data_IF_482675116010
#
_entry.id   IF_482675116010
#
_cell.length_a   1.000
_cell.length_b   1.000
_cell.length_c   1.000
_cell.angle_alpha   90.00
_cell.angle_beta   90.00
_cell.angle_gamma   90.00
#
_symmetry.space_group_name_H-M   'P 1'
#
loop_
_entity.id
_entity.type
_entity.pdbx_description
1 polymer ?
#
# COMPACT_ATOMS: atom_id res chain seq x y z
N UNK A 1 5.65 21.27 1.20
CA UNK A 1 6.30 21.29 2.74
C UNK A 1 7.56 20.44 2.92
N UNK A 2 8.44 20.74 3.63
CA UNK A 2 9.56 19.66 4.12
C UNK A 2 8.61 18.41 5.44
N UNK A 3 7.49 18.78 6.04
CA UNK A 3 6.90 18.24 6.88
C UNK A 3 5.79 17.44 6.73
N UNK A 4 5.43 17.45 5.30
CA UNK A 4 4.22 16.78 5.31
C UNK A 4 4.85 15.48 4.46
N UNK A 5 4.15 14.44 4.39
CA UNK A 5 5.10 12.42 4.06
C UNK A 5 3.45 12.34 3.26
N UNK A 6 2.62 11.95 3.50
CA UNK A 6 1.54 11.20 3.02
C UNK A 6 0.17 11.93 2.40
N UNK A 7 -0.23 11.57 1.45
CA UNK A 7 -2.10 12.15 1.29
C UNK A 7 -2.58 11.29 1.03
N UNK A 8 -4.10 11.37 1.58
CA UNK A 8 -5.01 10.34 1.22
C UNK A 8 -6.30 11.08 0.87
N UNK A 9 -6.99 11.58 -0.11
CA UNK A 9 -8.09 11.93 -0.21
C UNK A 9 -9.44 10.98 0.32
N UNK A 10 -10.80 11.61 1.05
CA UNK A 10 -11.56 11.20 1.05
C UNK A 10 -12.62 10.89 -0.38
N UNK A 11 -13.14 9.32 0.34
CA UNK A 11 -14.28 8.58 -1.32
C UNK A 11 -15.36 10.07 -1.41
N UNK A 12 -15.88 11.33 -1.13
CA UNK A 12 -16.39 11.92 -1.43
C UNK A 12 -15.65 13.48 -1.63
N UNK A 13 -14.67 13.07 -1.81
CA UNK A 13 -13.60 14.41 -2.07
C UNK A 13 -13.19 15.62 -1.39
N UNK A 14 -14.46 15.68 0.15
CA UNK A 14 -14.37 16.62 0.53
C UNK A 14 -13.51 16.96 1.51
N UNK A 15 -12.15 15.72 1.91
CA UNK A 15 -11.06 16.36 3.00
C UNK A 15 -10.25 14.99 2.24
N UNK A 16 -9.14 15.79 2.66
CA UNK A 16 -7.81 15.39 2.85
C UNK A 16 -6.81 14.95 4.14
N UNK A 17 -6.12 13.61 4.26
CA UNK A 17 -5.46 13.45 5.31
C UNK A 17 -4.19 13.47 4.93
N UNK A 18 -3.41 13.95 5.72
CA UNK A 18 -2.00 14.10 6.21
C UNK A 18 -1.31 13.77 6.88
N UNK A 19 -0.33 13.22 6.51
CA UNK A 19 1.05 12.81 7.73
C UNK A 19 1.88 14.04 8.10
N UNK A 20 1.85 14.50 9.21
CA UNK A 20 2.96 15.85 9.77
C UNK A 20 3.04 15.35 11.10
N UNK A 21 4.72 15.39 11.18
CA UNK A 21 5.30 15.35 12.71
C UNK A 21 4.60 14.52 13.64
N UNK A 22 4.16 13.40 12.76
CA UNK A 22 3.71 11.57 14.23
C UNK A 22 2.25 11.84 13.93
N UNK A 23 1.81 12.87 13.39
CA UNK A 23 -0.12 12.91 13.24
C UNK A 23 -0.39 13.07 12.82
N UNK A 24 -1.54 12.20 12.12
CA UNK A 24 -2.56 12.36 11.17
C UNK A 24 -3.42 13.40 11.24
N UNK A 25 -3.69 14.53 10.36
CA UNK A 25 -4.75 15.49 9.92
C UNK A 25 -5.55 15.23 8.56
N UNK A 26 -6.71 15.70 9.27
CA UNK A 26 -7.76 15.88 8.11
C UNK A 26 -8.07 17.55 8.02
N UNK A 27 -7.99 17.38 6.69
CA UNK A 27 -7.96 18.99 5.65
C UNK A 27 -9.52 18.99 5.56
N UNK A 28 -9.89 19.95 5.53
CA UNK A 28 -11.00 20.56 4.47
C UNK A 28 -10.72 20.52 3.17
N UNK A 29 -11.62 20.48 1.88
CA UNK A 29 -10.84 20.36 0.41
C UNK A 29 -11.00 22.28 0.09
N UNK A 30 -12.14 22.55 1.19
CA UNK A 30 -12.67 24.24 0.57
C UNK A 30 -12.34 24.65 1.91
N UNK A 31 -13.73 25.30 2.58
CA UNK A 31 -14.05 25.68 3.61
C UNK A 31 -14.17 25.25 5.10
N UNK A 32 -13.50 25.69 6.18
CA UNK A 32 -13.63 24.46 7.68
C UNK A 32 -12.31 24.49 7.98
N UNK A 33 -12.22 23.59 9.27
CA UNK A 33 -10.99 23.93 10.04
C UNK A 33 -9.87 22.38 9.85
N UNK A 34 -8.78 22.88 10.16
CA UNK A 34 -8.13 21.23 10.18
C UNK A 34 -7.98 20.99 11.54
N UNK A 35 -8.36 19.95 11.50
CA UNK A 35 -8.69 18.59 12.40
C UNK A 35 -7.69 17.58 12.68
N UNK A 36 -6.78 17.78 13.82
CA UNK A 36 -6.11 16.70 14.07
C UNK A 36 -6.30 15.41 14.61
N UNK A 37 -6.40 14.30 14.17
CA UNK A 37 -7.22 13.28 14.39
C UNK A 37 -6.21 12.69 15.25
N UNK A 38 -5.89 12.17 15.71
CA UNK A 38 -4.84 11.17 16.49
C UNK A 38 -4.60 12.07 17.70
N UNK A 39 -4.35 13.42 17.69
CA UNK A 39 -3.79 13.90 19.02
C UNK A 39 -2.68 13.00 20.46
N UNK A 40 -1.65 12.07 19.48
CA UNK A 40 -1.36 11.23 20.93
C UNK A 40 0.00 11.42 20.82
N UNK A 41 -0.13 12.01 22.28
CA UNK A 41 1.48 12.14 23.07
C UNK A 41 2.39 11.30 22.88
N UNK A 42 3.84 11.28 22.60
CA UNK A 42 4.72 10.50 22.67
C UNK A 42 4.76 8.88 21.70
N UNK A 43 3.50 9.15 20.56
CA UNK A 43 3.04 8.72 19.18
C UNK A 43 3.39 8.76 18.14
N UNK A 44 3.92 7.85 17.27
CA UNK A 44 3.83 8.31 15.54
C UNK A 44 2.70 7.71 15.19
N UNK A 45 2.18 8.57 14.01
CA UNK A 45 1.14 7.85 12.85
C UNK A 45 1.59 7.78 11.58
N UNK A 46 1.47 7.11 11.09
CA UNK A 46 1.86 7.22 9.47
C UNK A 46 1.24 6.65 8.10
N UNK A 47 1.38 7.02 7.64
CA UNK A 47 0.53 6.23 5.95
C UNK A 47 -0.92 6.40 6.36
N UNK A 48 -1.75 7.57 6.43
CA UNK A 48 -3.15 7.24 6.98
C UNK A 48 -3.43 7.35 5.29
N UNK A 49 -4.65 6.17 5.28
CA UNK A 49 -5.39 5.94 4.25
C UNK A 49 -7.12 5.70 4.18
N UNK A 50 -7.43 6.46 3.64
CA UNK A 50 -9.37 6.49 3.80
C UNK A 50 -9.77 4.95 3.16
N UNK A 51 -10.79 4.25 3.80
CA UNK A 51 -11.89 3.09 3.20
C UNK A 51 -12.14 3.89 2.55
N UNK A 52 -12.57 2.71 0.82
CA UNK A 52 -13.69 3.44 0.25
C UNK A 52 -14.82 3.67 0.54
N UNK A 53 -15.33 3.38 1.30
CA UNK A 53 -17.12 3.66 2.24
C UNK A 53 -16.79 4.70 2.63
N UNK A 54 -15.80 5.78 3.19
CA UNK A 54 -15.64 6.87 3.99
C UNK A 54 -15.88 6.84 5.29
N UNK A 55 -16.06 5.10 6.08
CA UNK A 55 -16.03 4.82 7.39
C UNK A 55 -15.06 4.70 8.25
N UNK A 56 -14.13 4.61 7.74
CA UNK A 56 -12.53 4.25 8.18
C UNK A 56 -11.77 4.82 7.87
N UNK A 57 -10.57 5.31 8.69
CA UNK A 57 -9.20 5.94 8.72
C UNK A 57 -8.27 5.29 8.77
N UNK A 58 -7.75 4.04 8.28
CA UNK A 58 -6.48 3.22 8.99
C UNK A 58 -4.85 3.61 8.37
N UNK A 59 -4.03 3.78 9.30
CA UNK A 59 -2.94 4.29 9.86
C UNK A 59 -2.22 3.38 10.59
N UNK A 60 -0.49 3.34 10.74
CA UNK A 60 -0.09 2.68 11.57
C UNK A 60 0.64 3.52 12.83
N UNK A 61 0.37 3.05 13.68
CA UNK A 61 0.68 3.44 15.49
C UNK A 61 1.73 2.79 16.15
N UNK A 62 2.29 3.72 16.66
CA UNK A 62 3.48 2.69 17.52
C UNK A 62 3.18 3.00 19.57
N UNK A 63 1.87 3.37 18.96
CA UNK A 63 1.11 3.92 20.88
C UNK A 63 1.57 2.73 21.40
N UNK A 64 1.38 1.64 20.81
CA UNK A 64 2.07 0.23 21.36
C UNK A 64 3.45 -0.29 21.68
N UNK A 65 4.42 0.86 21.45
CA UNK A 65 5.34 0.01 21.69
C UNK A 65 6.08 -0.37 19.90
N UNK A 66 4.91 -0.41 19.13
CA UNK A 66 5.79 -1.18 17.89
C UNK A 66 4.41 -0.16 16.94
N UNK A 67 4.56 -0.68 15.47
CA UNK A 67 3.72 0.19 14.55
C UNK A 67 2.89 -1.23 13.99
N UNK A 68 1.70 -0.62 14.97
CA UNK A 68 0.35 -1.93 14.34
C UNK A 68 0.17 -1.06 13.64
N UNK A 69 -1.50 -1.89 12.51
CA UNK A 69 -2.35 -1.43 12.21
C UNK A 69 -3.47 -0.92 12.80
N UNK A 70 -3.56 0.25 13.11
CA UNK A 70 -4.79 0.87 13.77
C UNK A 70 -5.83 1.59 12.49
N UNK A 71 -7.23 1.63 12.80
CA UNK A 71 -8.02 2.35 12.69
C UNK A 71 -8.97 2.86 13.32
N UNK A 72 -9.32 3.81 12.79
CA UNK A 72 -10.09 5.09 13.56
C UNK A 72 -11.93 5.13 12.75
N UNK A 73 -13.00 4.67 13.51
CA UNK A 73 -14.04 4.40 13.08
C UNK A 73 -14.83 5.97 12.75
N UNK A 74 -14.63 6.79 11.89
CA UNK A 74 -15.07 8.05 11.46
C UNK A 74 -16.59 8.25 11.85
N UNK A 75 -17.48 7.23 11.73
CA UNK A 75 -18.74 7.39 11.73
C UNK A 75 -19.41 7.42 13.04
N UNK A 76 -18.17 6.91 14.36
CA UNK A 76 -18.76 6.63 15.81
C UNK A 76 -17.91 7.45 16.74
N UNK A 77 -17.73 8.38 16.36
CA UNK A 77 -16.74 9.74 17.20
C UNK A 77 -15.49 9.74 17.40
N UNK A 78 -14.74 8.58 16.17
CA UNK A 78 -13.74 8.55 16.06
C UNK A 78 -13.02 7.43 17.11
N UNK A 79 -13.51 6.46 17.61
CA UNK A 79 -13.36 4.99 18.04
C UNK A 79 -12.09 4.55 17.24
N UNK A 80 -10.51 4.58 18.21
CA UNK A 80 -9.47 3.85 17.71
C UNK A 80 -9.71 2.26 18.18
N UNK A 81 -9.46 1.65 17.08
CA UNK A 81 -8.93 0.27 17.30
C UNK A 81 -8.06 -0.47 16.88
N UNK A 82 -6.83 -0.89 17.00
CA UNK A 82 -5.72 -1.37 17.60
C UNK A 82 -6.11 -3.14 16.71
N UNK A 83 -5.84 -3.18 15.27
CA UNK A 83 -6.21 -4.20 14.16
C UNK A 83 -4.92 -5.38 14.76
N UNK A 84 -3.33 -5.65 14.77
CA UNK A 84 -2.43 -6.03 14.75
C UNK A 84 -1.81 -6.45 15.84
N UNK A 85 -0.82 -7.12 16.15
CA UNK A 85 0.08 -7.44 17.53
C UNK A 85 1.10 -8.19 16.34
N UNK A 86 1.69 -7.39 15.23
CA UNK A 86 2.93 -8.37 14.39
C UNK A 86 4.37 -7.99 15.63
N UNK A 87 4.55 -6.77 16.22
CA UNK A 87 5.93 -6.73 16.81
C UNK A 87 6.80 -6.09 15.70
N UNK A 88 7.66 -6.34 16.37
CA UNK A 88 8.94 -4.96 15.11
C UNK A 88 9.11 -5.39 13.90
N UNK A 89 9.13 -4.09 13.22
CA UNK A 89 9.10 -4.46 12.12
C UNK A 89 8.78 -2.69 11.41
N UNK A 90 9.03 -2.10 10.09
CA UNK A 90 8.70 -0.97 8.89
C UNK A 90 7.58 -1.56 8.08
N UNK A 91 6.71 -0.87 7.77
CA UNK A 91 5.27 -1.08 7.41
C UNK A 91 5.11 -0.15 6.30
N UNK A 92 5.02 0.21 5.19
CA UNK A 92 4.92 1.19 4.15
C UNK A 92 3.54 1.38 4.12
N UNK A 93 3.16 1.67 3.31
CA UNK A 93 1.47 2.34 2.19
C UNK A 93 0.75 1.42 2.63
N UNK A 94 -0.48 1.92 3.30
CA UNK A 94 -1.76 1.24 3.27
C UNK A 94 -2.89 1.71 2.58
N UNK A 95 -3.14 -0.19 1.61
CA UNK A 95 -4.24 -0.02 0.81
C UNK A 95 -5.62 -0.89 0.85
N UNK A 96 -6.19 0.08 0.81
CA UNK A 96 -8.14 -0.33 1.14
C UNK A 96 -8.52 -1.50 -0.48
N UNK A 97 -9.23 -2.57 -0.08
CA UNK A 97 -9.86 -3.05 -1.36
C UNK A 97 -11.01 -2.27 -1.41
N UNK A 98 -11.47 -2.13 -2.95
CA UNK A 98 -12.63 -1.32 -3.11
C UNK A 98 -13.82 -1.81 -2.16
N UNK A 99 -14.23 -3.00 -2.10
CA UNK A 99 -15.16 -3.14 -0.50
C UNK A 99 -15.16 -2.77 0.45
N UNK A 100 -13.64 -1.91 0.98
CA UNK A 100 -13.36 -2.03 2.83
C UNK A 100 -13.41 -2.94 3.54
N UNK A 101 -12.89 -4.25 2.91
CA UNK A 101 -13.28 -4.96 3.84
C UNK A 101 -11.41 -5.61 3.61
N UNK A 102 -10.37 -5.50 3.38
CA UNK A 102 -9.52 -5.80 3.38
C UNK A 102 -8.33 -4.55 3.28
N UNK A 103 -7.53 -4.34 4.21
CA UNK A 103 -6.35 -4.00 4.02
C UNK A 103 -4.77 -4.59 3.45
N UNK A 104 -3.98 -4.21 2.41
CA UNK A 104 -2.89 -4.55 1.88
C UNK A 104 -1.70 -3.60 2.31
N UNK A 105 -0.56 -4.50 2.21
CA UNK A 105 1.08 -3.54 2.30
C UNK A 105 2.11 -4.67 2.35
N UNK A 106 2.98 -3.50 2.27
CA UNK A 106 4.29 -4.82 2.27
C UNK A 106 5.17 -3.97 3.26
N UNK A 107 5.74 -4.89 3.70
CA UNK A 107 6.94 -4.48 5.22
C UNK A 107 8.53 -4.65 4.27
N UNK A 108 9.35 -4.15 5.53
CA UNK A 108 10.69 -4.23 4.91
C UNK A 108 11.36 -5.75 4.77
N UNK A 109 10.48 -6.99 4.56
CA UNK A 109 11.32 -7.73 4.59
C UNK A 109 10.69 -8.59 2.89
N UNK A 110 9.66 -7.46 2.09
CA UNK A 110 9.26 -7.50 1.07
C UNK A 110 8.03 -8.07 1.25
N UNK A 111 7.48 -8.70 1.94
CA UNK A 111 6.19 -9.16 2.31
C UNK A 111 5.03 -8.68 1.85
N UNK A 112 4.26 -9.22 0.96
CA UNK A 112 2.63 -8.31 0.78
C UNK A 112 1.98 -9.05 1.51
N UNK A 113 1.28 -8.02 2.62
CA UNK A 113 0.47 -9.06 4.03
C UNK A 113 -0.84 -8.32 3.58
N UNK A 114 -1.48 -8.82 3.96
CA UNK A 114 -3.05 -8.64 3.95
C UNK A 114 -4.08 -8.85 5.44
N UNK A 115 -4.37 -7.81 5.73
CA UNK A 115 -5.39 -7.97 6.84
C UNK A 115 -7.19 -8.09 6.45
N UNK A 116 -7.90 -9.09 6.86
CA UNK A 116 -9.00 -9.38 6.17
C UNK A 116 -9.93 -9.05 7.75
N UNK A 117 -10.54 -7.72 7.59
CA UNK A 117 -11.77 -7.09 8.69
C UNK A 117 -12.68 -8.16 9.00
N UNK A 118 -13.44 -9.06 8.16
CA UNK A 118 -14.53 -10.17 8.42
C UNK A 118 -13.48 -11.13 9.47
N UNK A 119 -12.84 -11.32 9.35
CA UNK A 119 -11.77 -12.94 10.42
C UNK A 119 -10.78 -12.16 11.38
N UNK A 120 -10.27 -10.79 11.07
CA UNK A 120 -9.17 -10.54 12.00
C UNK A 120 -7.62 -11.05 11.51
N UNK A 121 -7.64 -11.14 10.63
CA UNK A 121 -6.36 -12.26 10.52
C UNK A 121 -5.43 -10.92 9.58
N UNK A 122 -4.51 -11.49 9.47
CA UNK A 122 -2.78 -11.31 9.09
C UNK A 122 -2.99 -12.49 7.72
N UNK A 123 -2.71 -11.99 6.47
CA UNK A 123 -2.24 -13.53 5.53
C UNK A 123 -1.57 -12.87 5.04
N UNK A 124 -0.30 -14.19 4.39
CA UNK A 124 0.72 -13.63 3.83
C UNK A 124 0.49 -13.85 1.76
N UNK A 125 0.28 -12.32 1.31
CA UNK A 125 0.07 -12.77 0.02
C UNK A 125 1.42 -13.05 -0.42
N UNK A 126 2.10 -12.75 -0.50
CA UNK A 126 3.32 -13.12 -1.05
C UNK A 126 4.88 -12.44 -0.68
N UNK A 127 6.00 -12.75 -1.38
CA UNK A 127 7.31 -12.03 -0.73
C UNK A 127 7.80 -12.27 -2.17
N UNK A 128 8.81 -10.71 -2.89
CA UNK A 128 10.06 -10.60 -3.44
C UNK A 128 11.81 -11.16 -2.57
N UNK A 129 11.35 -12.03 -3.13
CA UNK A 129 13.24 -12.43 -3.10
C UNK A 129 14.48 -11.24 -3.03
N UNK A 130 13.83 -10.24 -3.49
CA UNK A 130 15.36 -8.95 -3.83
C UNK A 130 14.94 -7.71 -2.40
N UNK A 131 16.31 -7.75 -2.09
CA UNK A 131 16.06 -7.08 -1.37
C UNK A 131 16.15 -5.12 -2.22
N UNK A 132 15.12 -4.16 -1.95
CA UNK A 132 14.98 -3.20 -2.74
C UNK A 132 15.86 -2.41 -1.94
N UNK A 133 17.10 -2.09 -2.66
CA UNK A 133 18.07 -0.87 -2.26
C UNK A 133 17.09 1.01 -2.37
N UNK A 134 16.21 1.29 -1.11
CA UNK A 134 15.19 2.32 -1.14
C UNK A 134 13.79 2.36 -0.64
N UNK A 135 12.66 3.35 -0.74
CA UNK A 135 11.65 3.03 0.22
C UNK A 135 10.83 2.33 -0.55
N UNK A 136 10.16 1.34 -0.28
CA UNK A 136 9.10 0.81 -1.12
C UNK A 136 7.84 1.66 -1.25
N UNK A 137 7.92 2.50 -1.11
CA UNK A 137 7.04 3.89 -0.90
C UNK A 137 6.24 4.15 -2.61
N UNK A 138 7.06 3.69 -3.46
CA UNK A 138 6.89 3.61 -4.58
C UNK A 138 5.65 1.95 -5.13
N UNK A 139 5.92 1.12 -4.09
CA UNK A 139 4.92 0.07 -4.33
C UNK A 139 3.59 0.52 -4.56
N UNK A 140 2.95 0.06 -5.65
CA UNK A 140 1.26 -0.15 -5.63
C UNK A 140 0.50 -0.43 -6.09
N UNK A 141 -0.50 -1.61 -5.59
CA UNK A 141 -0.96 -2.73 -6.23
C UNK A 141 -2.28 -1.86 -6.75
N UNK A 142 -2.92 -2.51 -7.64
CA UNK A 142 -4.02 -2.35 -8.26
C UNK A 142 -5.39 -3.86 -7.95
N UNK A 143 -6.21 -3.22 -6.93
CA UNK A 143 -7.38 -3.89 -7.12
C UNK A 143 -8.32 -4.15 -7.63
N UNK A 144 -8.50 -5.42 -8.29
CA UNK A 144 -9.69 -5.55 -9.71
C UNK A 144 -11.19 -4.89 -8.35
N UNK A 145 -12.41 -4.29 -9.11
CA UNK A 145 -13.50 -3.83 -8.73
C UNK A 145 -14.18 -4.82 -7.40
N UNK A 146 -14.14 -5.67 -7.77
CA UNK A 146 -15.10 -6.75 -7.21
C UNK A 146 -14.30 -7.30 -5.91
N UNK A 147 -12.99 -6.81 -5.69
CA UNK A 147 -11.44 -6.63 -4.30
C UNK A 147 -11.36 -8.77 -4.48
N UNK A 148 -11.67 -9.30 -5.69
CA UNK A 148 -11.02 -10.80 -5.53
C UNK A 148 -9.77 -10.91 -5.89
N UNK A 149 -9.15 -9.79 -6.49
CA UNK A 149 -8.06 -9.78 -7.53
C UNK A 149 -7.02 -8.54 -7.04
N UNK A 150 -6.05 -8.70 -6.51
CA UNK A 150 -4.93 -8.18 -6.51
C UNK A 150 -3.77 -8.32 -7.07
N UNK A 151 -3.60 -7.32 -8.07
CA UNK A 151 -2.33 -7.22 -9.21
C UNK A 151 -1.10 -6.58 -8.61
N UNK A 152 0.35 -6.47 -8.69
CA UNK A 152 1.13 -6.33 -8.15
C UNK A 152 2.70 -6.95 -9.17
N UNK A 153 3.42 -5.57 -9.07
CA UNK A 153 5.02 -6.20 -9.37
C UNK A 153 6.07 -6.88 -8.34
N UNK A 154 6.25 -7.42 -9.13
CA UNK A 154 7.04 -8.54 -8.34
C UNK A 154 8.68 -8.60 -9.27
N UNK A 155 10.06 -8.50 -8.48
CA UNK A 155 11.17 -8.66 -9.09
C UNK A 155 11.55 -9.71 -9.76
N UNK A 156 12.09 -9.93 -10.93
CA UNK A 156 12.50 -11.28 -11.21
C UNK A 156 14.07 -11.30 -11.64
N UNK A 157 15.04 -12.64 -11.11
CA UNK A 157 16.07 -12.80 -11.49
C UNK A 157 16.92 -11.78 -12.28
N UNK A 158 16.20 -11.50 -14.13
CA UNK A 158 16.73 -10.72 -14.50
C UNK A 158 16.97 -9.73 -14.76
N UNK A 159 16.36 -8.66 -13.31
CA UNK A 159 16.45 -7.89 -12.94
C UNK A 159 14.99 -7.01 -13.01
N UNK A 160 14.23 -7.33 -14.35
CA UNK A 160 12.95 -7.10 -14.58
C UNK A 160 11.77 -6.88 -13.59
N UNK A 161 10.72 -5.91 -13.41
CA UNK A 161 9.79 -6.55 -12.95
C UNK A 161 8.90 -7.53 -14.12
N UNK A 162 7.77 -8.23 -13.21
CA UNK A 162 6.51 -9.12 -13.58
C UNK A 162 5.50 -8.74 -12.87
N UNK A 163 4.67 -8.48 -13.46
CA UNK A 163 2.98 -8.49 -12.70
C UNK A 163 2.39 -10.20 -12.78
N UNK A 164 2.53 -9.65 -11.36
CA UNK A 164 1.41 -11.33 -10.63
C UNK A 164 -0.12 -11.13 -10.19
N UNK A 165 -0.29 -11.63 -10.38
CA UNK A 165 -2.06 -11.83 -9.62
C UNK A 165 -2.50 -12.57 -8.13
N UNK A 166 -2.59 -12.03 -7.00
CA UNK A 166 -3.02 -12.58 -6.16
C UNK A 166 -5.30 -12.98 -6.09
N UNK A 167 -5.85 -13.94 -5.90
CA UNK A 167 -6.55 -14.55 -5.59
C UNK A 167 -7.11 -14.62 -4.59
N UNK A 168 -7.94 -13.36 -4.18
CA UNK A 168 -8.21 -13.49 -2.86
C UNK A 168 -8.97 -14.70 -1.64
N UNK A 169 -9.85 -15.26 -3.03
CA UNK A 169 -10.75 -16.69 -2.66
C UNK A 169 -9.78 -17.61 -2.28
N UNK A 170 -9.08 -17.99 -3.70
CA UNK A 170 -8.23 -19.08 -4.13
C UNK A 170 -7.29 -19.07 -3.17
N UNK A 171 -6.69 -18.19 -2.81
CA UNK A 171 -5.79 -17.77 -1.96
C UNK A 171 -4.31 -18.09 -2.72
N UNK A 172 -4.65 -17.69 -4.11
CA UNK A 172 -3.15 -17.77 -4.94
C UNK A 172 -2.71 -17.26 -5.83
N UNK A 173 -1.41 -17.06 -5.64
CA UNK A 173 -0.41 -16.62 -6.96
C UNK A 173 0.15 -17.01 -8.07
N UNK A 174 -0.74 -16.39 -8.96
CA UNK A 174 -0.28 -16.18 -10.62
C UNK A 174 0.95 -15.52 -11.31
N UNK A 175 1.47 -15.87 -11.71
CA UNK A 175 2.38 -14.65 -12.86
C UNK A 175 1.88 -14.57 -13.91
N UNK A 176 1.27 -13.20 -14.45
CA UNK A 176 0.74 -12.66 -15.34
C UNK A 176 1.27 -12.16 -16.20
N UNK A 177 2.53 -11.36 -16.46
CA UNK A 177 3.37 -11.61 -17.11
C UNK A 177 4.77 -12.03 -17.02
N UNK A 178 5.03 -12.41 -18.63
CA UNK A 178 6.86 -13.13 -18.45
C UNK A 178 8.03 -12.89 -17.79
N UNK A 179 7.70 -11.29 -17.24
CA UNK A 179 9.03 -10.21 -17.04
C UNK A 179 10.61 -10.68 -17.81
N UNK A 180 10.14 -11.26 -19.58
CA UNK A 180 11.01 -11.00 -20.17
C UNK A 180 11.28 -9.37 -20.42
N UNK A 181 10.35 -8.30 -20.43
CA UNK A 181 10.37 -7.40 -20.17
C UNK A 181 9.90 -6.34 -18.77
N UNK A 182 10.30 -5.20 -18.61
CA UNK A 182 10.17 -4.50 -17.11
C UNK A 182 8.82 -4.34 -17.32
N UNK A 183 7.53 -4.74 -16.45
CA UNK A 183 6.39 -4.45 -16.34
C UNK A 183 5.85 -3.83 -14.89
N UNK A 184 5.93 -2.98 -15.07
CA UNK A 184 5.07 -2.48 -13.96
C UNK A 184 3.10 -1.61 -13.85
N UNK A 185 3.03 -0.95 -12.27
CA UNK A 185 2.41 -0.55 -12.29
C UNK A 185 0.90 -0.56 -12.75
N UNK A 186 0.25 -2.54 -12.44
CA UNK A 186 -0.96 -2.91 -12.33
C UNK A 186 -2.05 -2.27 -11.96
N UNK A 187 -2.95 -1.65 -13.24
CA UNK A 187 -4.56 -1.11 -12.76
C UNK A 187 -5.39 -1.88 -13.47
N UNK A 188 -6.49 -1.99 -12.91
CA UNK A 188 -7.63 -2.99 -13.41
C UNK A 188 -8.48 -1.57 -14.24
N UNK A 189 -9.27 -2.13 -15.02
CA UNK A 189 -10.32 -1.42 -15.50
C UNK A 189 -11.55 -0.98 -14.69
N UNK A 190 -12.00 -0.02 -14.74
CA UNK A 190 -13.49 0.17 -13.60
C UNK A 190 -14.55 -0.90 -14.12
N UNK A 191 -14.29 -1.37 -15.37
CA UNK A 191 -15.51 -2.96 -15.29
C UNK A 191 -14.72 -4.27 -14.94
N UNK A 192 -13.30 -4.28 -14.64
CA UNK A 192 -12.94 -5.58 -13.99
C UNK A 192 -12.42 -6.36 -15.36
N UNK A 193 -12.90 -6.14 -16.45
CA UNK A 193 -12.91 -6.74 -17.70
C UNK A 193 -11.07 -6.79 -17.95
N UNK A 194 -10.43 -5.96 -18.25
CA UNK A 194 -8.63 -5.60 -18.67
C UNK A 194 -7.61 -5.40 -17.04
N UNK A 195 -6.71 -5.67 -17.42
CA UNK A 195 -5.31 -5.31 -16.75
C UNK A 195 -4.93 -4.55 -17.60
N UNK A 196 -4.50 -3.47 -16.96
CA UNK A 196 -3.62 -2.60 -17.83
C UNK A 196 -1.85 -2.35 -17.06
N UNK A 197 -1.02 -2.36 -17.67
CA UNK A 197 0.09 -1.97 -17.00
C UNK A 197 1.28 -1.69 -18.06
N UNK A 198 2.10 -0.77 -17.71
CA UNK A 198 3.21 0.11 -18.21
C UNK A 198 4.34 -1.25 -18.56
N UNK A 199 4.97 -1.31 -19.43
CA UNK A 199 5.79 -2.29 -20.12
C UNK A 199 7.10 -1.38 -20.50
N UNK A 200 7.88 -1.65 -20.42
CA UNK A 200 9.41 -1.42 -21.37
C UNK A 200 9.75 -2.11 -22.20
N UNK A 201 9.21 -2.03 -23.42
CA UNK A 201 9.68 -3.11 -24.41
C UNK A 201 10.69 -2.74 -25.20
N UNK A 202 11.64 -1.89 -25.00
CA UNK A 202 12.93 -1.14 -25.27
C UNK A 202 13.82 -2.17 -25.10
N UNK A 203 14.47 -2.48 -26.43
CA UNK A 203 16.05 -3.37 -25.96
C UNK A 203 16.98 -2.15 -25.55
N UNK A 204 16.60 -2.22 -24.19
CA UNK A 204 18.01 -1.29 -23.67
C UNK A 204 19.17 -2.33 -23.25
N UNK A 205 20.30 -2.23 -24.22
CA UNK A 205 22.09 -2.92 -24.02
C UNK A 205 22.04 -3.05 -22.46
N UNK A 206 21.78 -3.43 -21.69
CA UNK A 206 22.97 -3.80 -20.16
C UNK A 206 24.25 -3.81 -20.66
N UNK A 207 24.68 -3.14 -20.05
CA UNK A 207 26.25 -2.59 -20.13
C UNK A 207 26.69 -3.89 -19.12
N UNK A 208 27.45 -4.85 -19.78
CA UNK A 208 27.95 -5.54 -18.81
C UNK A 208 28.88 -5.14 -17.74
N UNK A 209 29.49 -5.57 -16.94
CA UNK A 209 30.88 -4.89 -16.28
C UNK A 209 31.86 -5.37 -16.86
N UNK A 210 31.98 -5.88 -17.60
CA UNK A 210 33.03 -6.30 -19.09
C UNK A 210 33.00 -5.40 -19.96
N UNK A 211 32.79 -4.09 -20.43
CA UNK A 211 32.69 -3.14 -20.77
C UNK A 211 32.90 -2.27 -20.33
N UNK A 212 32.76 -1.96 -19.00
CA UNK A 212 33.76 -0.73 -18.19
C UNK A 212 34.92 -0.84 -17.42
N UNK A 213 35.38 -1.66 -17.87
CA UNK A 213 36.99 -2.59 -17.18
C UNK A 213 37.81 -2.07 -18.72
N UNK A 214 37.43 -1.33 -19.34
CA UNK A 214 38.46 -0.67 -20.40
C UNK A 214 38.15 0.52 -20.73
N UNK A 215 37.44 1.10 -20.23
CA UNK A 215 37.35 2.71 -19.97
C UNK A 215 38.65 3.33 -18.94
#
# INVERSE_FOLDING_TARGET
>A
SKYIAALSISPDGNRALIEARGDVFSLPAEEGYVQNLTRSSGAAERYPAWSPDGQFVAYWSDKSGEYELTVRDMTQGGAESKLTSMGPGFRYNIYWSPDSKKLVWVDQTMTINMYLMDTKEVVKVDQDNRLFEGGLRGWTPGWSPDSKWLAYEKGQANGNGAIYIYNTTAKTVTQATSGFYSDRNPTFDPDGKYLYYVTNRNFDPVYSDFDNSWA
#
